data_IF_832953767489
#
_entry.id   IF_832953767489
#
_cell.length_a   1.000
_cell.length_b   1.000
_cell.length_c   1.000
_cell.angle_alpha   90.00
_cell.angle_beta   90.00
_cell.angle_gamma   90.00
#
_symmetry.space_group_name_H-M   'P 1'
#
loop_
_entity.id
_entity.type
_entity.pdbx_description
1 polymer ?
#
# COMPACT_ATOMS: atom_id res chain seq x y z
N UNK A 1 -37.48 68.85 54.93
CA UNK A 1 -36.53 67.80 54.48
C UNK A 1 -36.87 66.64 53.68
N UNK A 2 -37.19 66.81 52.45
CA UNK A 2 -38.05 65.51 51.81
C UNK A 2 -36.94 64.65 51.25
N UNK A 3 -37.34 63.57 51.93
CA UNK A 3 -36.16 62.22 51.09
C UNK A 3 -36.87 61.75 50.21
N UNK A 4 -36.18 61.96 48.76
CA UNK A 4 -36.77 60.94 48.16
C UNK A 4 -36.40 59.44 47.87
N UNK A 5 -37.46 58.36 48.10
CA UNK A 5 -36.81 57.31 48.21
C UNK A 5 -36.13 56.54 46.39
N UNK A 6 -35.82 56.53 46.13
CA UNK A 6 -35.28 55.47 44.72
C UNK A 6 -36.06 53.90 45.13
N UNK A 7 -36.49 53.46 44.42
CA UNK A 7 -37.01 52.11 44.27
C UNK A 7 -36.10 51.35 43.46
N UNK A 8 -35.49 49.94 44.25
CA UNK A 8 -34.11 49.44 43.04
C UNK A 8 -34.93 49.08 42.06
N UNK A 9 -33.78 49.03 40.93
CA UNK A 9 -34.24 48.41 40.03
C UNK A 9 -33.85 46.89 39.54
N UNK A 10 -35.12 46.52 39.44
CA UNK A 10 -35.47 45.37 38.69
C UNK A 10 -34.51 44.56 38.44
N UNK A 11 -33.60 43.83 39.31
CA UNK A 11 -33.08 42.81 38.73
C UNK A 11 -33.72 41.53 37.64
N UNK A 12 -33.70 42.02 36.37
CA UNK A 12 -33.60 40.92 35.33
C UNK A 12 -33.05 39.83 35.67
N UNK A 13 -33.20 38.90 36.53
CA UNK A 13 -33.38 36.87 36.57
C UNK A 13 -32.62 36.96 35.83
N UNK A 14 -31.27 36.01 36.28
CA UNK A 14 -30.26 35.36 35.71
C UNK A 14 -30.93 34.21 34.87
N UNK A 15 -32.18 33.66 35.13
CA UNK A 15 -33.14 32.82 34.66
C UNK A 15 -33.54 32.78 33.35
N UNK A 16 -32.91 33.63 32.30
CA UNK A 16 -33.54 33.75 31.42
C UNK A 16 -32.71 33.21 30.77
N UNK A 17 -31.64 32.71 31.09
CA UNK A 17 -30.05 31.98 30.36
C UNK A 17 -31.11 30.15 30.26
N UNK A 18 -31.55 29.91 31.42
CA UNK A 18 -31.66 28.48 31.72
C UNK A 18 -32.99 27.76 31.09
N UNK A 19 -33.89 29.02 30.43
CA UNK A 19 -35.11 28.68 29.50
C UNK A 19 -34.71 27.97 28.38
N UNK A 20 -33.81 28.14 27.33
CA UNK A 20 -33.18 27.05 25.81
C UNK A 20 -32.38 26.09 26.14
N UNK A 21 -32.47 25.27 27.97
CA UNK A 21 -31.75 24.16 28.15
C UNK A 21 -32.13 22.87 27.08
N UNK A 22 -33.52 22.46 27.23
CA UNK A 22 -33.90 21.30 26.39
C UNK A 22 -33.45 21.17 24.59
N UNK A 23 -33.80 22.75 24.21
CA UNK A 23 -33.29 22.72 22.85
C UNK A 23 -32.22 22.48 22.33
N UNK A 24 -31.17 23.11 23.13
CA UNK A 24 -29.75 23.08 22.72
C UNK A 24 -28.96 22.12 22.95
N UNK A 25 -29.85 21.08 23.58
CA UNK A 25 -29.71 19.62 24.38
C UNK A 25 -29.94 18.73 23.00
N UNK A 26 -31.05 19.08 22.52
CA UNK A 26 -31.87 18.36 21.27
C UNK A 26 -30.91 18.39 19.83
N UNK A 27 -30.08 19.84 20.06
CA UNK A 27 -29.62 19.97 18.70
C UNK A 27 -28.16 19.65 18.56
N UNK A 28 -27.64 19.59 20.01
CA UNK A 28 -26.57 18.90 20.00
C UNK A 28 -26.11 17.74 19.78
N UNK A 29 -27.62 16.42 20.11
CA UNK A 29 -27.94 15.40 19.60
C UNK A 29 -27.94 15.23 18.27
N UNK A 30 -28.54 16.05 17.85
CA UNK A 30 -28.58 15.83 16.54
C UNK A 30 -27.42 15.83 15.62
N UNK A 31 -26.72 16.80 16.03
CA UNK A 31 -25.54 17.14 15.17
C UNK A 31 -24.47 16.54 15.36
N UNK A 32 -24.82 15.53 16.91
CA UNK A 32 -23.33 14.64 16.85
C UNK A 32 -24.37 13.52 15.96
N UNK A 33 -25.43 13.37 16.05
CA UNK A 33 -25.75 12.15 15.26
C UNK A 33 -25.77 12.14 13.82
N UNK A 34 -25.69 13.54 13.52
CA UNK A 34 -25.36 14.20 11.63
C UNK A 34 -23.69 13.62 11.80
N UNK A 35 -23.28 14.01 12.57
CA UNK A 35 -21.73 14.17 12.45
C UNK A 35 -21.26 12.08 13.02
N UNK A 36 -21.87 11.27 13.10
CA UNK A 36 -21.44 9.57 13.61
C UNK A 36 -21.57 9.81 12.00
N UNK A 37 -23.24 9.65 11.21
CA UNK A 37 -23.79 9.26 10.17
C UNK A 37 -22.91 9.55 9.10
N UNK A 38 -21.92 11.00 8.79
CA UNK A 38 -21.35 12.02 7.90
C UNK A 38 -20.12 10.80 8.07
N UNK A 39 -19.56 10.76 8.96
CA UNK A 39 -18.18 9.81 9.26
C UNK A 39 -18.57 8.40 8.79
N UNK A 40 -19.73 7.41 9.24
CA UNK A 40 -19.79 6.41 8.60
C UNK A 40 -19.81 6.12 7.62
N UNK A 41 -20.34 6.85 6.53
CA UNK A 41 -20.18 7.32 4.60
C UNK A 41 -19.29 7.53 4.46
N UNK A 42 -18.64 7.97 4.62
CA UNK A 42 -17.11 8.37 4.31
C UNK A 42 -15.82 7.56 4.78
N UNK A 43 -15.99 6.63 5.73
CA UNK A 43 -15.64 5.14 5.85
C UNK A 43 -15.88 4.01 5.18
N UNK A 44 -17.16 4.44 4.20
CA UNK A 44 -17.42 3.23 3.44
C UNK A 44 -16.98 3.35 1.99
N UNK A 45 -16.88 4.40 1.95
CA UNK A 45 -15.55 4.57 0.41
C UNK A 45 -14.49 4.41 0.95
N UNK A 46 -13.64 4.64 1.94
CA UNK A 46 -12.57 3.83 1.93
C UNK A 46 -12.06 2.94 2.08
N UNK A 47 -13.53 1.72 2.03
CA UNK A 47 -12.97 0.64 2.63
C UNK A 47 -13.46 -0.26 1.04
N UNK A 48 -13.32 0.97 0.14
CA UNK A 48 -13.08 -0.24 -1.30
C UNK A 48 -12.17 -0.97 -1.72
N UNK A 49 -11.84 -1.81 -0.93
CA UNK A 49 -11.86 -3.13 -2.08
C UNK A 49 -10.37 -2.85 -2.78
N UNK A 50 -9.33 -3.32 -1.90
CA UNK A 50 -8.11 -4.13 -2.49
C UNK A 50 -8.75 -5.82 -2.74
N UNK A 51 -9.65 -5.85 -3.76
CA UNK A 51 -9.50 -7.35 -4.14
C UNK A 51 -8.41 -7.82 -4.39
N UNK A 52 -8.04 -8.71 -4.05
CA UNK A 52 -6.73 -9.38 -4.53
C UNK A 52 -6.87 -9.72 -6.04
N UNK A 53 -6.41 -9.00 -6.84
CA UNK A 53 -6.29 -9.08 -8.26
C UNK A 53 -5.54 -10.13 -8.95
N UNK A 54 -6.02 -11.43 -9.45
CA UNK A 54 -4.96 -12.23 -9.96
C UNK A 54 -4.02 -11.24 -11.02
N UNK A 55 -3.09 -11.79 -10.46
CA UNK A 55 -1.62 -11.12 -11.39
C UNK A 55 -1.69 -12.00 -12.81
N UNK A 56 -2.28 -11.36 -13.80
CA UNK A 56 -2.07 -11.92 -14.81
C UNK A 56 -0.55 -11.41 -15.30
N UNK A 57 0.01 -12.62 -15.82
CA UNK A 57 1.81 -12.77 -16.11
C UNK A 57 1.29 -12.59 -17.16
N UNK A 58 0.50 -12.98 -18.25
CA UNK A 58 0.54 -12.74 -19.42
C UNK A 58 0.25 -11.07 -20.20
N UNK A 59 -0.35 -9.99 -19.40
CA UNK A 59 -0.09 -8.98 -19.41
C UNK A 59 0.51 -8.06 -18.63
N UNK A 60 1.02 -8.64 -18.03
CA UNK A 60 1.84 -8.01 -16.74
C UNK A 60 2.87 -6.58 -17.34
N UNK A 61 2.67 -5.50 -16.76
CA UNK A 61 2.94 -4.15 -17.32
C UNK A 61 4.34 -3.58 -16.33
N UNK A 62 4.98 -3.57 -17.17
CA UNK A 62 6.63 -3.01 -16.83
C UNK A 62 6.78 -2.28 -15.29
N UNK A 63 5.88 -1.84 -14.88
CA UNK A 63 5.66 -0.68 -14.02
C UNK A 63 5.97 -1.50 -12.76
N UNK A 64 4.97 -2.96 -12.96
CA UNK A 64 4.62 -3.59 -11.71
C UNK A 64 5.41 -4.78 -11.57
N UNK A 65 6.26 -5.31 -12.66
CA UNK A 65 7.43 -5.69 -12.38
C UNK A 65 7.61 -6.41 -14.04
N UNK A 66 8.18 -7.99 -14.07
CA UNK A 66 8.57 -8.62 -15.15
C UNK A 66 8.98 -9.79 -14.98
N UNK A 67 9.23 -10.33 -16.14
CA UNK A 67 8.88 -12.33 -15.71
C UNK A 67 10.51 -12.47 -16.05
N UNK A 68 10.75 -14.29 -15.40
CA UNK A 68 12.26 -14.52 -15.63
C UNK A 68 11.30 -15.92 -16.21
N UNK A 69 12.06 -16.13 -17.69
CA UNK A 69 11.56 -17.16 -18.21
C UNK A 69 12.88 -18.00 -18.26
N UNK A 70 12.58 -19.59 -18.58
CA UNK A 70 13.28 -20.37 -18.38
C UNK A 70 13.64 -20.90 -20.13
N UNK A 71 15.08 -20.74 -20.74
CA UNK A 71 15.05 -20.51 -22.25
C UNK A 71 15.23 -21.90 -22.78
N UNK A 72 15.58 -23.30 -21.96
CA UNK A 72 15.75 -24.78 -22.97
C UNK A 72 14.31 -25.69 -22.25
N UNK A 73 13.65 -26.25 -22.90
CA UNK A 73 12.78 -27.26 -21.85
C UNK A 73 13.67 -28.44 -21.59
N UNK A 74 12.80 -28.31 -20.38
CA UNK A 74 13.58 -29.42 -19.30
C UNK A 74 14.61 -29.35 -18.61
N UNK A 75 15.21 -28.01 -19.03
CA UNK A 75 16.14 -27.79 -17.97
C UNK A 75 15.57 -27.29 -16.52
N UNK A 76 14.21 -27.36 -16.43
CA UNK A 76 13.73 -27.26 -14.99
C UNK A 76 14.16 -25.72 -13.87
N UNK A 77 14.69 -24.93 -14.89
CA UNK A 77 14.88 -23.44 -14.49
C UNK A 77 13.75 -22.56 -13.46
N UNK A 78 14.50 -22.10 -12.68
CA UNK A 78 13.46 -21.33 -11.24
C UNK A 78 12.95 -22.26 -10.47
N UNK A 79 13.24 -24.02 -10.29
CA UNK A 79 12.85 -24.31 -9.35
C UNK A 79 13.52 -24.03 -8.39
N UNK A 80 14.47 -23.55 -7.88
CA UNK A 80 15.14 -22.81 -6.94
C UNK A 80 14.80 -22.03 -7.08
N UNK A 81 14.81 -20.59 -6.11
CA UNK A 81 15.12 -19.29 -5.80
C UNK A 81 15.08 -19.03 -4.50
N UNK A 82 16.52 -18.16 -4.14
CA UNK A 82 17.02 -17.81 -3.04
C UNK A 82 17.88 -15.78 -3.20
N UNK A 83 17.32 -15.60 -2.27
CA UNK A 83 18.03 -14.31 -2.00
C UNK A 83 19.83 -14.96 -1.90
N UNK A 84 20.55 -14.21 -2.61
CA UNK A 84 22.06 -14.16 -2.82
C UNK A 84 22.57 -13.20 -1.94
N UNK A 85 22.38 -11.91 -1.56
CA UNK A 85 22.54 -11.05 -0.92
C UNK A 85 23.01 -9.87 -2.15
N UNK A 86 23.73 -8.95 -1.70
CA UNK A 86 24.79 -8.44 -2.49
C UNK A 86 25.77 -9.03 -3.34
N UNK A 87 26.38 -9.52 -4.19
CA UNK A 87 26.91 -10.08 -4.76
C UNK A 87 28.20 -9.35 -5.73
N UNK A 88 28.00 -8.07 -6.21
CA UNK A 88 28.30 -7.40 -6.94
C UNK A 88 28.93 -6.38 -6.09
N UNK A 89 28.53 -6.24 -4.98
CA UNK A 89 29.06 -4.80 -4.29
C UNK A 89 28.66 -3.61 -4.35
N UNK A 90 27.24 -3.21 -5.24
CA UNK A 90 26.42 -2.33 -5.56
C UNK A 90 25.43 -1.68 -4.01
N UNK A 91 25.31 -1.96 -3.50
CA UNK A 91 24.56 -1.92 -2.40
C UNK A 91 23.21 -2.48 -2.61
N UNK A 92 22.97 -3.25 -3.48
CA UNK A 92 21.43 -3.91 -3.50
C UNK A 92 21.22 -5.38 -3.26
N UNK A 93 20.65 -5.65 -2.75
CA UNK A 93 20.70 -7.88 -2.64
C UNK A 93 20.27 -8.17 -4.41
N UNK A 94 21.14 -9.35 -4.33
CA UNK A 94 21.12 -10.14 -5.46
C UNK A 94 20.00 -10.99 -5.53
N UNK A 95 19.07 -11.74 -6.20
CA UNK A 95 18.47 -12.99 -6.43
C UNK A 95 19.30 -14.41 -7.40
N UNK A 96 19.31 -15.63 -6.75
CA UNK A 96 19.59 -16.73 -7.36
C UNK A 96 18.69 -17.72 -7.69
N UNK A 97 19.01 -18.14 -8.99
CA UNK A 97 18.02 -19.11 -9.45
C UNK A 97 18.42 -20.44 -10.23
N UNK A 98 18.37 -21.58 -9.59
CA UNK A 98 18.72 -22.20 -9.83
C UNK A 98 17.81 -23.81 -11.22
N UNK A 99 18.59 -24.32 -12.08
CA UNK A 99 18.11 -24.65 -13.63
C UNK A 99 18.83 -26.46 -13.12
N UNK A 100 18.41 -27.09 -12.30
CA UNK A 100 19.28 -28.72 -12.15
C UNK A 100 19.34 -29.33 -13.02
N UNK A 101 18.66 -29.21 -14.41
CA UNK A 101 18.97 -30.40 -15.57
C UNK A 101 19.25 -29.31 -16.61
N UNK A 102 19.93 -28.34 -16.54
CA UNK A 102 20.40 -27.17 -17.63
C UNK A 102 22.01 -27.62 -17.88
N UNK A 103 21.87 -27.94 -19.50
CA UNK A 103 23.60 -28.32 -19.72
C UNK A 103 24.43 -27.05 -19.50
N UNK A 104 25.46 -27.44 -19.34
CA UNK A 104 27.21 -26.63 -19.22
C UNK A 104 27.26 -27.40 -20.42
N UNK A 105 28.38 -26.25 -20.32
CA UNK A 105 29.22 -26.66 -21.70
C UNK A 105 30.37 -27.59 -21.71
N UNK A 106 29.80 -28.88 -20.74
CA UNK A 106 31.21 -29.61 -20.67
C UNK A 106 30.31 -31.03 -20.32
N UNK A 107 28.76 -30.68 -20.08
CA UNK A 107 28.06 -31.72 -19.21
C UNK A 107 26.44 -31.68 -19.64
N UNK A 108 26.06 -32.50 -19.71
CA UNK A 108 24.08 -32.39 -20.22
C UNK A 108 24.01 -32.63 -18.51
N UNK A 109 22.96 -32.03 -18.38
CA UNK A 109 22.05 -31.90 -16.99
C UNK A 109 23.31 -31.63 -15.97
N UNK A 110 23.89 -31.02 -16.30
CA UNK A 110 25.23 -30.71 -15.17
C UNK A 110 24.79 -29.90 -13.64
N UNK A 111 23.40 -29.11 -14.32
CA UNK A 111 22.80 -28.29 -13.21
C UNK A 111 23.62 -26.94 -13.86
N UNK A 112 22.42 -25.52 -14.04
CA UNK A 112 22.96 -24.36 -14.20
C UNK A 112 22.37 -23.41 -12.86
N UNK A 113 23.20 -22.28 -12.25
CA UNK A 113 22.63 -21.05 -11.35
C UNK A 113 23.23 -20.09 -12.41
N UNK A 114 21.75 -19.04 -12.06
CA UNK A 114 21.95 -18.07 -12.61
C UNK A 114 21.80 -16.90 -11.54
N UNK A 115 22.47 -15.61 -11.65
CA UNK A 115 22.73 -14.52 -10.48
C UNK A 115 21.62 -13.74 -11.23
N UNK A 116 21.17 -13.16 -10.71
CA UNK A 116 20.27 -11.89 -11.69
C UNK A 116 20.89 -10.41 -10.51
N UNK A 117 21.40 -9.73 -10.67
CA UNK A 117 21.58 -8.44 -10.18
C UNK A 117 20.22 -7.85 -10.10
N UNK A 118 20.41 -7.21 -8.87
CA UNK A 118 19.30 -5.92 -8.07
C UNK A 118 20.04 -5.28 -8.58
N UNK A 119 18.80 -3.83 -8.84
CA UNK A 119 19.16 -2.36 -8.99
C UNK A 119 17.93 -1.65 -8.53
N UNK A 120 18.77 -0.27 -8.50
CA UNK A 120 17.69 0.93 -8.32
C UNK A 120 17.33 1.10 -9.25
N UNK A 121 15.86 1.69 -9.38
CA UNK A 121 15.67 1.99 -10.73
C UNK A 121 15.25 3.90 -10.46
N UNK A 122 15.92 4.35 -10.58
CA UNK A 122 16.23 5.46 -10.29
C UNK A 122 14.93 6.40 -11.80
N UNK A 123 13.36 6.73 -11.14
CA UNK A 123 12.53 6.96 -11.95
C UNK A 123 13.05 7.49 -13.34
N UNK A 124 13.88 7.31 -13.83
CA UNK A 124 14.43 7.58 -15.46
C UNK A 124 15.01 6.38 -16.44
N UNK A 125 15.17 5.54 -15.25
CA UNK A 125 16.06 3.91 -15.89
C UNK A 125 14.64 3.24 -16.58
N UNK A 126 14.83 2.46 -17.51
CA UNK A 126 13.99 1.69 -17.92
C UNK A 126 13.70 0.66 -16.89
N UNK A 127 12.20 0.30 -16.64
CA UNK A 127 12.16 -0.98 -15.87
C UNK A 127 12.71 -2.62 -16.32
N UNK A 128 12.77 -3.34 -15.76
CA UNK A 128 13.33 -4.18 -16.14
C UNK A 128 12.19 -4.83 -17.45
N UNK A 129 13.00 -5.61 -18.67
CA UNK A 129 11.93 -6.51 -19.07
C UNK A 129 11.65 -7.57 -18.44
N UNK A 130 11.06 -8.79 -19.76
CA UNK A 130 11.21 -9.78 -19.49
C UNK A 130 12.64 -10.45 -19.43
N UNK A 131 13.65 -11.44 -18.31
CA UNK A 131 14.46 -12.06 -19.02
C UNK A 131 14.59 -13.20 -19.33
N UNK A 132 14.97 -13.89 -20.11
CA UNK A 132 15.56 -15.15 -21.09
C UNK A 132 16.88 -15.86 -20.40
N UNK A 133 16.41 -16.82 -19.09
CA UNK A 133 17.55 -17.46 -18.73
C UNK A 133 18.23 -18.82 -19.80
N UNK A 134 18.26 -18.06 -21.10
CA UNK A 134 18.84 -19.07 -22.11
C UNK A 134 20.18 -20.04 -21.74
N UNK A 135 20.38 -20.90 -21.86
CA UNK A 135 21.21 -21.43 -21.65
C UNK A 135 22.12 -21.68 -23.02
N UNK A 136 22.66 -20.58 -23.35
CA UNK A 136 23.66 -20.03 -24.46
C UNK A 136 23.60 -18.71 -24.56
N UNK A 137 25.15 -18.27 -24.51
CA UNK A 137 26.25 -18.91 -25.09
C UNK A 137 27.32 -19.02 -24.21
#
# INVERSE_FOLDING_TARGET
KAVIQIPPLHQTSRDSVLSMAPVAKRMDFLLRRLRVMLLLSLLSSFCAIVAAQDVDLSALPSSKGFRILGGTPNDRCANSVSNAGDVNGDGIDDVIIGAFFADSANSLDAGVAYVIFGRDIPGSAPAFGDIQLTTGS
#
